data_IF_986851276190
#
_entry.id   IF_986851276190
#
_cell.length_a   1.000
_cell.length_b   1.000
_cell.length_c   1.000
_cell.angle_alpha   90.00
_cell.angle_beta   90.00
_cell.angle_gamma   90.00
#
_symmetry.space_group_name_H-M   'P 1'
#
loop_
_entity.id
_entity.type
_entity.pdbx_description
1 polymer ?
#
# COMPACT_ATOMS: atom_id res chain seq x y z
N UNK A 1 -1.68 -8.28 -34.25
CA UNK A 1 -1.02 -7.49 -33.77
C UNK A 1 0.52 -7.35 -34.92
N UNK A 2 1.10 -7.74 -33.83
CA UNK A 2 2.61 -7.97 -34.68
C UNK A 2 2.63 -8.82 -36.14
N UNK A 3 2.38 -9.82 -35.74
CA UNK A 3 2.31 -11.01 -36.40
C UNK A 3 1.44 -10.52 -38.01
N UNK A 4 0.61 -9.39 -38.10
CA UNK A 4 0.13 -8.81 -38.86
C UNK A 4 1.08 -7.37 -39.86
N UNK A 5 2.08 -7.04 -38.95
CA UNK A 5 3.37 -6.49 -39.06
C UNK A 5 2.66 -4.90 -38.58
N UNK A 6 2.07 -5.11 -37.42
CA UNK A 6 1.40 -3.53 -36.50
C UNK A 6 2.32 -3.53 -35.62
N UNK A 7 3.16 -2.02 -35.52
CA UNK A 7 4.39 -2.03 -35.05
C UNK A 7 3.46 -1.62 -33.31
N UNK A 8 3.72 -2.22 -32.40
CA UNK A 8 3.50 -1.50 -31.55
C UNK A 8 3.56 -0.16 -30.70
N UNK A 9 2.81 0.67 -30.05
CA UNK A 9 3.46 1.98 -29.67
C UNK A 9 3.21 1.98 -28.33
N UNK A 10 3.25 3.16 -27.83
CA UNK A 10 3.50 3.16 -25.77
C UNK A 10 2.10 2.92 -25.34
N UNK A 11 0.92 3.17 -26.02
CA UNK A 11 -0.31 2.84 -25.50
C UNK A 11 -0.26 1.17 -25.24
N UNK A 12 0.25 0.48 -25.80
CA UNK A 12 -0.18 -1.20 -26.04
C UNK A 12 1.42 -1.38 -25.10
N UNK A 13 2.29 -0.98 -24.99
CA UNK A 13 3.45 -1.15 -24.13
C UNK A 13 2.41 -1.31 -22.58
N UNK A 14 1.63 0.09 -22.19
CA UNK A 14 1.29 0.47 -20.96
C UNK A 14 0.27 -0.44 -21.01
N UNK A 15 -0.60 -0.83 -21.50
CA UNK A 15 -1.87 -1.72 -21.36
C UNK A 15 -1.15 -3.09 -21.09
N UNK A 16 0.22 -3.79 -22.02
CA UNK A 16 0.82 -5.23 -21.38
C UNK A 16 1.17 -4.81 -20.37
N UNK A 17 1.76 -3.75 -19.89
CA UNK A 17 2.34 -3.57 -18.58
C UNK A 17 1.44 -3.39 -17.88
N UNK A 18 0.24 -2.90 -17.56
CA UNK A 18 -1.08 -2.96 -16.27
C UNK A 18 -1.22 -4.83 -16.35
N UNK A 19 -1.46 -5.10 -17.03
CA UNK A 19 -2.14 -6.68 -17.71
C UNK A 19 -1.07 -7.36 -17.20
N UNK A 20 -0.02 -7.27 -16.96
CA UNK A 20 1.27 -8.40 -16.33
C UNK A 20 0.88 -7.65 -15.20
N UNK A 21 1.34 -6.70 -14.81
CA UNK A 21 0.88 -6.21 -13.04
C UNK A 21 -0.25 -6.67 -12.44
N UNK A 22 -1.24 -6.66 -13.03
CA UNK A 22 -2.63 -7.25 -12.65
C UNK A 22 -2.81 -8.73 -12.19
N UNK A 23 -2.05 -9.74 -13.13
CA UNK A 23 -2.00 -11.24 -13.13
C UNK A 23 -0.87 -11.39 -12.42
N UNK A 24 0.03 -10.87 -12.13
CA UNK A 24 1.32 -11.05 -11.36
C UNK A 24 2.41 -11.48 -12.21
N UNK A 25 2.20 -11.82 -13.14
CA UNK A 25 3.34 -11.77 -14.59
C UNK A 25 4.32 -11.04 -14.29
N UNK A 26 5.23 -10.89 -13.25
CA UNK A 26 6.26 -9.89 -13.20
C UNK A 26 7.54 -10.41 -14.44
N UNK A 27 8.20 -11.10 -14.38
CA UNK A 27 9.13 -11.71 -15.62
C UNK A 27 8.53 -11.67 -17.04
N UNK A 28 7.57 -11.65 -17.35
CA UNK A 28 6.57 -11.73 -18.76
C UNK A 28 6.90 -9.77 -18.43
N UNK A 29 6.27 -9.43 -17.73
CA UNK A 29 6.50 -7.49 -17.43
C UNK A 29 7.49 -6.88 -17.85
N UNK A 30 8.89 -7.35 -17.31
CA UNK A 30 9.90 -6.99 -17.51
C UNK A 30 10.44 -7.17 -19.05
N UNK A 31 10.39 -8.56 -19.27
CA UNK A 31 10.59 -8.77 -20.73
C UNK A 31 10.22 -7.66 -21.80
N UNK A 32 8.78 -7.52 -21.19
CA UNK A 32 8.09 -6.58 -22.25
C UNK A 32 8.66 -5.43 -22.36
N UNK A 33 8.76 -4.81 -20.92
CA UNK A 33 9.77 -3.81 -20.95
C UNK A 33 11.04 -3.24 -21.39
N UNK A 34 11.66 -4.80 -21.22
CA UNK A 34 12.90 -4.18 -21.98
C UNK A 34 13.00 -4.57 -23.88
N UNK A 35 11.91 -5.51 -24.13
CA UNK A 35 11.45 -5.06 -25.73
C UNK A 35 11.39 -3.63 -26.16
N UNK A 36 10.53 -3.03 -25.65
CA UNK A 36 9.91 -1.45 -25.62
C UNK A 36 11.31 -0.86 -25.72
N UNK A 37 12.39 -1.17 -24.70
CA UNK A 37 13.73 -0.24 -24.88
C UNK A 37 14.47 -0.92 -26.24
N UNK A 38 14.78 -2.03 -26.41
CA UNK A 38 15.57 -2.52 -27.00
C UNK A 38 15.42 -2.88 -28.45
N UNK A 39 14.46 -3.42 -28.52
CA UNK A 39 13.34 -3.73 -29.78
C UNK A 39 12.87 -3.04 -31.09
N UNK A 40 11.95 -1.71 -29.63
CA UNK A 40 11.17 -1.02 -30.46
C UNK A 40 11.74 0.48 -30.20
N UNK A 41 12.68 0.68 -29.64
CA UNK A 41 13.30 2.13 -29.24
C UNK A 41 12.59 3.05 -28.53
N UNK A 42 11.30 2.28 -27.95
CA UNK A 42 10.40 3.50 -26.88
C UNK A 42 11.28 4.23 -25.76
N UNK A 43 11.26 5.76 -25.35
CA UNK A 43 11.31 5.70 -24.15
C UNK A 43 10.18 5.55 -22.97
N UNK A 44 10.37 5.26 -22.06
CA UNK A 44 9.50 4.94 -21.06
C UNK A 44 8.93 6.48 -20.57
N UNK A 45 7.71 6.54 -19.99
CA UNK A 45 7.66 8.05 -19.08
C UNK A 45 7.62 7.55 -17.96
N UNK A 46 7.35 8.48 -16.88
CA UNK A 46 6.76 8.61 -16.04
C UNK A 46 5.62 7.38 -15.50
N UNK A 47 4.93 7.25 -16.25
CA UNK A 47 3.67 6.40 -16.00
C UNK A 47 4.29 4.62 -16.11
N UNK A 48 4.67 4.80 -17.55
CA UNK A 48 5.52 3.27 -17.96
C UNK A 48 6.25 2.72 -16.55
N UNK A 49 7.39 3.64 -15.88
CA UNK A 49 8.06 3.40 -14.79
C UNK A 49 7.49 3.10 -13.55
N UNK A 50 5.91 3.78 -13.18
CA UNK A 50 5.27 3.16 -12.41
C UNK A 50 4.37 2.21 -12.31
N UNK A 51 4.31 1.63 -13.57
CA UNK A 51 4.15 0.60 -13.92
C UNK A 51 4.77 -0.52 -13.65
N UNK A 52 5.86 -0.56 -13.66
CA UNK A 52 7.18 -1.47 -13.76
C UNK A 52 7.48 -1.08 -12.15
N UNK A 53 7.79 -0.64 -11.29
CA UNK A 53 7.38 -0.17 -9.70
C UNK A 53 6.55 -1.16 -9.13
N UNK A 54 5.17 -0.46 -9.71
CA UNK A 54 4.18 -1.38 -8.96
C UNK A 54 4.17 -3.06 -9.54
N UNK A 55 4.46 -3.04 -10.42
CA UNK A 55 4.61 -4.71 -11.01
C UNK A 55 5.98 -5.63 -10.36
N UNK A 56 6.79 -5.06 -9.63
CA UNK A 56 8.07 -5.54 -8.76
C UNK A 56 7.62 -5.46 -7.37
N UNK A 57 7.08 -4.15 -7.16
CA UNK A 57 7.07 -4.07 -5.65
C UNK A 57 5.82 -5.15 -5.34
N UNK A 58 4.67 -5.26 -5.87
CA UNK A 58 3.36 -6.28 -5.39
C UNK A 58 3.95 -7.63 -5.72
N UNK A 59 5.13 -7.74 -6.15
CA UNK A 59 6.02 -9.49 -6.05
C UNK A 59 7.21 -9.55 -4.76
N UNK A 60 7.36 -8.65 -4.08
CA UNK A 60 8.40 -7.95 -3.27
C UNK A 60 9.69 -7.70 -3.43
N UNK A 61 9.87 -7.44 -5.22
CA UNK A 61 11.43 -7.27 -5.84
C UNK A 61 11.33 -5.78 -5.29
N UNK A 62 11.11 -5.51 -4.09
CA UNK A 62 10.79 -3.95 -4.08
C UNK A 62 12.48 -3.42 -3.93
N UNK A 63 13.94 -3.93 -3.84
CA UNK A 63 14.78 -3.45 -4.09
C UNK A 63 15.35 -3.08 -5.40
N UNK A 64 14.85 -4.14 -6.34
CA UNK A 64 14.51 -3.92 -8.23
C UNK A 64 13.72 -3.14 -8.51
N UNK A 65 12.41 -2.85 -7.52
CA UNK A 65 11.97 -1.25 -8.09
C UNK A 65 12.88 -0.33 -7.79
N UNK A 66 13.28 -0.16 -6.61
CA UNK A 66 14.51 1.10 -5.86
C UNK A 66 15.23 1.42 -6.83
N UNK A 67 16.08 0.48 -7.21
CA UNK A 67 16.96 0.53 -8.36
C UNK A 67 16.03 0.64 -9.79
N UNK A 68 15.33 0.27 -10.13
CA UNK A 68 14.33 1.37 -11.11
C UNK A 68 14.43 2.62 -10.97
N UNK A 69 14.08 2.67 -10.25
CA UNK A 69 14.14 4.58 -10.27
C UNK A 69 15.20 5.26 -10.29
N UNK A 70 16.25 4.54 -9.41
CA UNK A 70 17.43 4.99 -9.47
C UNK A 70 17.67 5.22 -10.83
N UNK A 71 17.96 4.37 -11.41
CA UNK A 71 18.15 4.30 -13.17
C UNK A 71 17.11 4.90 -14.04
N UNK A 72 15.81 5.81 -13.78
CA UNK A 72 15.64 6.52 -14.55
C UNK A 72 16.32 7.85 -15.03
N UNK A 73 15.92 7.94 -15.93
CA UNK A 73 17.11 9.39 -17.25
C UNK A 73 16.04 10.60 -16.50
N UNK A 74 15.21 10.68 -15.70
CA UNK A 74 14.73 11.69 -14.97
C UNK A 74 14.24 11.47 -13.95
N UNK A 75 13.90 12.47 -13.12
CA UNK A 75 13.70 12.95 -11.51
C UNK A 75 12.00 12.01 -11.43
N UNK A 76 12.20 10.78 -10.92
CA UNK A 76 10.88 10.23 -10.72
C UNK A 76 9.78 11.17 -9.52
N UNK A 77 8.46 11.42 -10.27
CA UNK A 77 7.07 11.79 -10.14
C UNK A 77 6.42 11.05 -8.33
N UNK A 78 5.78 11.64 -7.77
CA UNK A 78 4.95 11.70 -6.97
C UNK A 78 4.40 10.09 -6.99
N UNK A 79 3.65 9.82 -8.26
CA UNK A 79 3.43 8.61 -8.60
C UNK A 79 3.86 7.46 -8.55
N UNK A 80 5.33 7.83 -8.81
CA UNK A 80 6.32 6.03 -8.80
C UNK A 80 7.16 6.26 -7.44
N UNK A 81 6.89 7.16 -6.77
CA UNK A 81 7.35 7.31 -5.72
C UNK A 81 6.32 6.20 -4.53
N UNK A 82 5.01 6.50 -4.75
CA UNK A 82 4.11 6.37 -4.90
C UNK A 82 3.71 4.44 -4.69
N UNK A 83 4.14 4.38 -5.78
CA UNK A 83 4.14 2.75 -5.92
C UNK A 83 4.93 2.30 -4.99
N UNK A 84 6.43 3.00 -4.79
CA UNK A 84 7.19 2.01 -4.01
C UNK A 84 6.87 2.06 -3.02
N UNK A 85 6.08 3.13 -2.10
CA UNK A 85 5.68 3.52 -0.70
C UNK A 85 4.27 2.27 -0.19
N UNK A 86 3.66 1.75 -1.50
CA UNK A 86 2.56 1.15 -1.40
C UNK A 86 3.15 -0.33 -1.17
N UNK A 87 4.16 -1.13 -2.00
CA UNK A 87 5.08 -2.06 -1.85
C UNK A 87 5.84 -2.03 -0.37
N UNK A 88 6.65 -1.04 0.15
CA UNK A 88 7.01 -0.98 1.10
C UNK A 88 6.13 -1.20 2.53
N UNK A 89 5.03 -0.77 2.34
CA UNK A 89 3.91 -1.08 3.25
C UNK A 89 3.95 -3.10 3.24
N UNK A 90 3.05 -3.10 2.05
CA UNK A 90 2.77 -4.70 1.64
C UNK A 90 3.83 -5.71 2.17
N UNK A 91 5.61 -5.25 2.35
CA UNK A 91 6.23 -6.51 2.71
C UNK A 91 6.87 -5.36 3.98
N UNK A 92 6.49 -4.73 4.83
CA UNK A 92 7.36 -4.02 6.14
C UNK A 92 8.47 -3.76 5.86
N UNK A 93 8.63 -3.36 5.24
CA UNK A 93 10.02 -2.63 4.74
C UNK A 93 10.17 -0.69 5.15
N UNK A 94 10.29 -1.07 6.74
CA UNK A 94 9.77 0.31 6.92
C UNK A 94 11.28 1.73 6.60
N UNK A 95 12.06 0.97 6.28
CA UNK A 95 12.94 2.38 6.11
C UNK A 95 13.13 3.01 4.46
N UNK A 96 12.90 1.80 4.27
CA UNK A 96 12.81 2.38 2.08
C UNK A 96 11.31 3.08 2.35
N UNK A 97 10.26 2.66 2.76
CA UNK A 97 8.95 3.02 3.10
C UNK A 97 8.67 4.21 3.62
N UNK A 98 10.03 5.27 4.83
CA UNK A 98 9.88 6.07 4.94
C UNK A 98 10.90 7.33 4.15
N UNK A 99 11.47 6.84 3.28
CA UNK A 99 12.23 7.52 2.18
C UNK A 99 11.24 7.62 0.93
N UNK A 100 10.52 6.79 0.11
CA UNK A 100 9.85 6.42 -0.53
C UNK A 100 8.57 7.91 -0.21
N UNK A 101 8.32 7.88 1.28
CA UNK A 101 6.90 8.54 1.26
C UNK A 101 7.43 10.14 1.70
N UNK A 102 8.87 10.59 2.18
CA UNK A 102 9.42 12.11 2.39
C UNK A 102 9.75 11.88 0.79
N UNK A 103 10.15 11.23 0.31
CA UNK A 103 10.29 12.04 -1.72
C UNK A 103 8.97 12.05 -1.97
N UNK A 104 7.97 11.29 -2.32
CA UNK A 104 6.34 11.62 -2.61
C UNK A 104 5.99 12.84 -1.71
N UNK A 105 6.16 12.98 -1.17
CA UNK A 105 5.83 14.83 -0.08
C UNK A 105 6.38 16.07 -0.45
N UNK A 106 7.59 15.73 -0.40
CA UNK A 106 8.58 16.37 -1.13
C UNK A 106 8.45 17.26 -2.25
N UNK A 107 7.85 16.09 -3.41
CA UNK A 107 7.30 16.58 -4.69
C UNK A 107 5.72 16.82 -4.16
N UNK A 108 4.91 16.57 -3.58
CA UNK A 108 3.53 16.43 -3.56
C UNK A 108 3.20 16.83 -1.59
N UNK A 109 3.03 17.63 -1.33
CA UNK A 109 2.76 18.10 0.67
C UNK A 109 1.17 17.84 0.69
N UNK A 110 0.55 17.56 0.21
CA UNK A 110 -1.10 17.16 0.19
C UNK A 110 -2.01 16.21 0.15
N UNK A 111 -0.33 15.03 0.15
CA UNK A 111 -0.94 13.80 -0.26
C UNK A 111 -1.46 12.94 1.11
N UNK A 112 -2.47 13.01 1.54
CA UNK A 112 -3.24 12.65 2.57
C UNK A 112 -2.84 11.27 3.03
N UNK A 113 -2.80 10.19 2.21
CA UNK A 113 -2.54 8.82 1.85
C UNK A 113 -1.43 8.49 2.33
N UNK A 114 -0.09 9.16 2.20
CA UNK A 114 1.00 9.47 2.10
C UNK A 114 1.71 9.77 3.75
N UNK A 115 1.10 10.75 4.07
CA UNK A 115 0.77 11.14 6.01
C UNK A 115 0.38 9.72 6.75
N UNK A 116 -0.51 8.73 6.70
CA UNK A 116 -1.45 8.24 7.03
C UNK A 116 -0.26 7.15 6.70
N UNK A 117 0.40 6.47 5.95
CA UNK A 117 1.69 5.67 5.40
C UNK A 117 2.87 6.02 6.18
N UNK A 118 3.14 6.95 6.36
CA UNK A 118 4.33 7.20 7.82
C UNK A 118 3.80 7.42 8.93
N UNK A 119 2.63 7.87 9.29
CA UNK A 119 2.08 7.25 10.76
C UNK A 119 1.78 5.90 11.23
N UNK A 120 1.91 5.31 10.15
CA UNK A 120 1.77 3.58 10.66
C UNK A 120 2.90 2.95 10.59
N UNK A 121 3.85 3.24 9.77
CA UNK A 121 5.24 2.93 9.75
C UNK A 121 5.92 3.29 11.07
N UNK A 122 5.74 4.69 11.31
CA UNK A 122 6.23 5.49 12.21
C UNK A 122 5.57 4.47 14.17
N UNK A 123 4.01 4.46 14.30
CA UNK A 123 3.48 3.40 15.36
C UNK A 123 4.03 2.05 15.26
N UNK A 124 4.07 1.06 13.91
CA UNK A 124 4.89 -0.19 14.33
C UNK A 124 6.02 0.18 14.71
N UNK A 125 7.08 1.42 14.53
CA UNK A 125 8.35 1.43 15.20
C UNK A 125 8.40 1.78 17.12
N UNK A 126 7.40 2.34 17.20
CA UNK A 126 7.02 2.02 18.72
C UNK A 126 7.44 4.15 19.05
N UNK A 127 7.40 4.50 17.38
CA UNK A 127 7.77 6.10 17.53
C UNK A 127 6.65 6.85 17.52
N UNK A 128 5.48 6.64 18.98
CA UNK A 128 4.03 7.27 18.59
C UNK A 128 4.19 8.25 18.43
N UNK A 129 5.08 9.81 19.21
CA UNK A 129 5.52 10.86 18.95
C UNK A 129 5.99 11.39 17.32
N UNK A 130 6.22 10.68 16.42
CA UNK A 130 6.54 11.18 14.74
C UNK A 130 5.09 10.53 14.49
N UNK A 131 4.83 9.51 15.19
CA UNK A 131 3.41 9.31 14.09
C UNK A 131 2.26 10.36 14.78
N UNK A 132 2.06 10.57 15.43
CA UNK A 132 1.17 11.74 16.01
C UNK A 132 1.53 13.17 15.21
N UNK A 133 2.77 13.25 14.65
CA UNK A 133 3.33 14.27 14.02
C UNK A 133 2.80 14.35 12.92
N UNK A 134 2.63 13.10 12.10
CA UNK A 134 2.49 12.51 10.87
C UNK A 134 1.15 13.11 10.91
N UNK A 135 0.40 12.76 11.57
CA UNK A 135 -1.38 13.18 11.55
C UNK A 135 -2.03 14.27 12.03
N UNK A 136 -1.12 15.24 12.50
CA UNK A 136 -1.35 16.66 12.49
C UNK A 136 -0.97 17.18 10.91
N UNK A 137 0.29 16.81 10.46
CA UNK A 137 0.43 17.09 9.32
C UNK A 137 -0.45 16.80 8.55
N UNK A 138 -1.28 15.66 8.48
CA UNK A 138 -2.11 14.89 7.45
C UNK A 138 -3.35 16.27 7.42
N UNK A 139 -3.78 16.29 9.32
CA UNK A 139 -5.15 17.54 9.20
C UNK A 139 -4.72 18.55 8.28
N UNK A 140 -3.22 19.39 8.76
CA UNK A 140 -3.41 20.51 7.84
C UNK A 140 -2.73 20.46 6.11
N UNK A 141 -2.76 19.01 5.57
CA UNK A 141 -2.45 18.86 4.28
C UNK A 141 -3.53 18.48 3.47
N UNK A 142 -4.82 17.83 4.43
CA UNK A 142 -6.07 18.25 3.74
C UNK A 142 -7.31 18.61 4.58
N UNK A 143 -7.73 19.65 3.62
CA UNK A 143 -9.37 19.70 4.56
C UNK A 143 -9.97 19.04 4.53
N UNK A 144 -10.51 19.06 6.53
CA UNK A 144 -11.41 18.52 6.78
C UNK A 144 -12.01 16.97 5.99
N UNK A 145 -11.09 15.76 5.78
CA UNK A 145 -11.98 14.58 6.09
C UNK A 145 -12.88 13.95 7.28
N UNK A 146 -14.11 14.00 6.88
CA UNK A 146 -14.84 14.22 8.23
C UNK A 146 -14.31 12.99 8.61
N UNK A 147 -14.76 12.84 10.01
CA UNK A 147 -14.23 11.80 10.80
C UNK A 147 -15.33 10.47 10.53
N UNK A 148 -14.92 9.33 10.16
CA UNK A 148 -15.68 8.22 9.67
C UNK A 148 -16.31 7.55 10.96
N UNK A 149 -17.23 8.48 11.98
CA UNK A 149 -17.84 8.03 12.53
C UNK A 149 -18.50 6.41 11.91
N UNK A 150 -17.86 5.47 13.08
CA UNK A 150 -18.82 4.13 12.78
C UNK A 150 -20.21 4.29 13.62
N UNK A 151 -21.21 4.13 13.00
CA UNK A 151 -22.57 4.16 14.32
C UNK A 151 -22.58 3.40 15.24
N UNK A 152 -21.29 2.34 15.72
CA UNK A 152 -21.06 1.85 16.87
C UNK A 152 -20.48 2.48 18.30
N UNK A 153 -20.01 3.63 18.16
CA UNK A 153 -19.35 4.68 18.91
C UNK A 153 -20.33 5.42 19.92
N UNK A 154 -21.82 4.98 19.53
CA UNK A 154 -23.10 6.08 20.16
C UNK A 154 -24.34 5.23 21.11
N UNK A 155 -24.89 4.05 20.88
CA UNK A 155 -25.69 3.79 21.34
C UNK A 155 -26.26 2.46 21.40
N UNK A 156 -25.63 1.21 20.85
CA UNK A 156 -26.04 -0.04 20.68
C UNK A 156 -25.55 -1.28 21.06
N UNK A 157 -24.34 -1.02 21.82
CA UNK A 157 -23.21 -2.07 22.27
C UNK A 157 -24.52 -3.07 23.02
N UNK A 158 -25.06 -3.07 24.05
CA UNK A 158 -26.17 -3.89 24.96
C UNK A 158 -26.89 -4.29 23.82
N UNK A 159 -27.59 -3.89 22.66
CA UNK A 159 -28.70 -4.68 21.70
C UNK A 159 -27.42 -5.67 20.70
N UNK A 160 -26.00 -5.32 20.16
CA UNK A 160 -25.30 -6.41 20.06
C UNK A 160 -25.10 -7.08 20.60
N UNK A 161 -24.72 -7.40 22.06
CA UNK A 161 -24.58 -8.13 22.79
C UNK A 161 -25.68 -9.11 22.98
N UNK A 162 -26.83 -8.71 23.17
CA UNK A 162 -28.13 -9.42 23.57
C UNK A 162 -28.18 -10.26 21.77
N UNK A 163 -27.98 -10.14 20.82
CA UNK A 163 -28.10 -10.65 19.73
C UNK A 163 -26.84 -11.84 19.62
N UNK A 164 -25.78 -11.65 20.00
CA UNK A 164 -24.24 -12.06 20.11
C UNK A 164 -24.47 -13.46 21.16
N UNK A 165 -25.46 -13.43 22.01
CA UNK A 165 -25.69 -14.46 23.29
C UNK A 165 -26.66 -15.25 22.41
N UNK A 166 -27.18 -15.46 21.32
CA UNK A 166 -28.08 -15.95 20.62
C UNK A 166 -26.92 -17.26 20.30
N UNK A 167 -26.16 -17.19 19.05
CA UNK A 167 -25.28 -18.20 18.31
C UNK A 167 -24.54 -18.03 19.60
N UNK A 168 -23.91 -17.84 20.53
CA UNK A 168 -22.18 -18.21 21.79
C UNK A 168 -23.77 -19.59 22.24
N UNK A 169 -25.17 -19.68 22.60
CA UNK A 169 -25.82 -20.41 23.09
C UNK A 169 -26.22 -21.97 21.98
N UNK A 170 -26.19 -21.68 20.80
CA UNK A 170 -26.17 -22.45 20.24
C UNK A 170 -25.25 -23.38 19.92
N UNK A 171 -23.77 -22.35 19.73
CA UNK A 171 -22.41 -23.12 19.47
C UNK A 171 -22.73 -24.06 21.20
N UNK A 172 -22.58 -23.53 21.94
CA UNK A 172 -22.82 -24.87 23.14
C UNK A 172 -23.68 -26.03 23.35
N UNK A 173 -24.53 -25.31 22.74
CA UNK A 173 -25.75 -26.70 22.36
C UNK A 173 -24.96 -27.75 21.85
N UNK A 174 -24.49 -27.16 20.94
CA UNK A 174 -24.06 -28.19 19.29
C UNK A 174 -22.56 -28.54 19.98
N UNK A 175 -21.87 -28.27 21.39
CA UNK A 175 -20.81 -29.24 22.09
C UNK A 175 -19.67 -28.32 22.40
N UNK A 176 -19.88 -26.74 21.16
CA UNK A 176 -18.47 -26.00 21.45
C UNK A 176 -18.29 -25.50 22.78
N UNK A 177 -16.47 -26.07 22.97
CA UNK A 177 -16.10 -25.63 24.18
C UNK A 177 -15.49 -24.18 24.12
N UNK A 178 -15.88 -23.12 24.50
CA UNK A 178 -15.06 -21.84 24.36
C UNK A 178 -13.58 -22.14 24.78
N UNK A 179 -12.30 -21.81 24.63
CA UNK A 179 -11.20 -22.27 24.49
C UNK A 179 -10.98 -20.00 25.64
N UNK A 180 -11.19 -20.52 26.90
CA UNK A 180 -10.68 -19.01 27.64
C UNK A 180 -9.26 -18.72 28.39
N UNK A 181 -8.25 -19.34 27.63
CA UNK A 181 -6.44 -19.37 27.97
C UNK A 181 -6.47 -18.44 27.60
N UNK A 182 -6.71 -17.32 26.55
CA UNK A 182 -5.83 -16.73 25.88
C UNK A 182 -6.68 -14.82 26.15
N UNK A 183 -7.45 -14.83 27.58
CA UNK A 183 -7.98 -13.49 27.62
C UNK A 183 -7.37 -12.96 28.78
N UNK A 184 -6.36 -13.62 29.79
CA UNK A 184 -5.81 -12.68 31.02
C UNK A 184 -4.22 -12.74 30.80
N UNK A 185 -4.09 -11.56 30.14
CA UNK A 185 -2.69 -10.50 30.26
C UNK A 185 -3.62 -9.49 30.73
N UNK A 186 -4.22 -9.64 31.89
CA UNK A 186 -3.97 -8.47 33.27
C UNK A 186 -3.51 -7.40 32.75
N UNK A 187 -3.41 -6.33 32.90
CA UNK A 187 -3.25 -4.86 33.27
C UNK A 187 -2.96 -5.15 34.22
N UNK A 188 -1.43 -5.70 35.32
CA UNK A 188 -1.36 -4.84 36.70
C UNK A 188 -0.73 -3.64 36.19
N UNK A 189 -1.20 -2.49 36.09
CA UNK A 189 -1.45 -1.24 36.47
C UNK A 189 -0.84 -1.24 38.19
N UNK A 190 0.73 -1.42 38.66
CA UNK A 190 0.86 -0.84 39.71
C UNK A 190 2.17 0.17 40.22
N UNK A 191 1.13 0.74 41.13
CA UNK A 191 1.87 2.36 41.54
C UNK A 191 2.35 3.08 41.28
#
# INVERSE_FOLDING_TARGET
MVRSGIRPDQVVFMAVLHACSHAGLVDQGLRYFNCMLDDYHFKPNQEIYGCVVGLLGRAGRVEEAYHLIRSMPFMADESVWGALLGACKAHNLSKLGKLAAKKALALKPNMVETYVMLSNIYAAEGKWGEAERMRKLMKRAGSRKEDGRSWIEGSHIEWVYEVLELPVRHMKEAGYVPELDCLIHDQEDGT
#
